data_IF_500124873779
#
_entry.id   IF_500124873779
#
_cell.length_a   1.000
_cell.length_b   1.000
_cell.length_c   1.000
_cell.angle_alpha   90.00
_cell.angle_beta   90.00
_cell.angle_gamma   90.00
#
_symmetry.space_group_name_H-M   'P 1'
#
loop_
_entity.id
_entity.type
_entity.pdbx_description
1 polymer ?
#
# COMPACT_ATOMS: atom_id res chain seq x y z
N UNK A 1 -11.61 4.55 13.36
CA UNK A 1 -10.39 5.70 13.50
C UNK A 1 -10.63 6.13 12.31
N UNK A 2 -10.43 7.87 12.68
CA UNK A 2 -10.04 8.55 11.49
C UNK A 2 -9.16 8.69 10.41
N UNK A 3 -9.36 9.64 9.34
CA UNK A 3 -8.35 9.71 8.28
C UNK A 3 -6.97 9.70 9.10
N UNK A 4 -6.62 10.92 9.83
CA UNK A 4 -5.08 10.49 10.06
C UNK A 4 -4.76 9.16 10.98
N UNK A 5 -5.63 8.62 11.77
CA UNK A 5 -5.26 7.23 12.00
C UNK A 5 -4.97 6.15 11.04
N UNK A 6 -5.45 6.07 10.24
CA UNK A 6 -5.37 5.44 8.99
C UNK A 6 -4.21 6.26 8.12
N UNK A 7 -4.43 7.36 7.56
CA UNK A 7 -2.96 8.20 6.66
C UNK A 7 -1.85 7.17 7.99
N UNK A 8 -1.76 7.78 9.08
CA UNK A 8 -0.39 7.38 9.81
C UNK A 8 -0.32 5.40 9.86
N UNK A 9 -1.69 4.65 10.06
CA UNK A 9 -1.05 3.24 9.79
C UNK A 9 -0.25 3.03 7.64
N UNK A 10 -0.64 3.99 6.99
CA UNK A 10 -0.49 3.75 5.84
C UNK A 10 0.89 3.83 5.73
N UNK A 11 0.94 5.32 6.66
CA UNK A 11 2.91 5.53 6.69
C UNK A 11 3.39 4.65 7.05
N UNK A 12 3.52 4.39 8.06
CA UNK A 12 3.80 2.68 9.04
C UNK A 12 4.17 2.30 7.54
N UNK A 13 3.13 1.30 7.71
CA UNK A 13 3.07 0.25 6.65
C UNK A 13 4.02 0.33 5.51
N UNK A 14 4.06 1.75 5.09
CA UNK A 14 4.93 1.82 3.88
C UNK A 14 6.17 2.75 4.29
N UNK A 15 6.31 3.10 4.96
CA UNK A 15 7.69 3.91 5.24
C UNK A 15 8.52 4.04 6.75
N UNK A 16 7.79 3.09 7.78
CA UNK A 16 8.87 3.18 8.81
C UNK A 16 9.94 2.48 8.83
N UNK A 17 10.78 3.05 9.87
CA UNK A 17 12.20 2.76 9.78
C UNK A 17 12.82 1.54 9.55
N UNK A 18 11.55 0.78 10.13
CA UNK A 18 11.32 -1.10 10.37
C UNK A 18 10.41 -1.82 9.82
N UNK A 19 10.01 -2.67 9.68
CA UNK A 19 9.38 -3.45 8.56
C UNK A 19 7.70 -2.91 8.20
N UNK A 20 8.50 -2.10 7.03
CA UNK A 20 7.68 -1.02 6.00
C UNK A 20 8.19 -2.03 4.81
N UNK A 21 7.56 -1.41 4.09
CA UNK A 21 7.46 -2.08 2.17
C UNK A 21 8.85 -0.85 1.75
N UNK A 22 9.18 0.62 2.03
CA UNK A 22 10.55 0.98 2.47
C UNK A 22 11.38 0.51 2.80
N UNK A 23 12.01 0.35 3.69
CA UNK A 23 12.87 -0.76 5.07
C UNK A 23 13.23 -1.82 4.33
N UNK A 24 12.11 -2.91 4.04
CA UNK A 24 12.48 -3.99 2.99
C UNK A 24 12.86 -3.93 1.71
N UNK A 25 12.47 -3.03 1.00
CA UNK A 25 13.33 -2.49 -0.48
C UNK A 25 14.81 -2.16 -0.36
N UNK A 26 15.03 -1.22 0.85
CA UNK A 26 16.35 -0.82 1.36
C UNK A 26 17.25 -2.03 1.51
N UNK A 27 16.73 -2.93 1.98
CA UNK A 27 17.59 -4.41 2.07
C UNK A 27 17.54 -4.92 0.64
N UNK A 28 17.27 -4.68 0.24
CA UNK A 28 17.30 -5.78 -1.24
C UNK A 28 17.36 -4.84 -2.29
N UNK A 29 18.11 -3.69 -2.12
CA UNK A 29 19.03 -2.31 -3.13
C UNK A 29 19.54 -3.20 -4.08
N UNK A 30 20.16 -2.98 -5.31
CA UNK A 30 20.95 -3.89 -5.80
C UNK A 30 20.72 -5.25 -5.99
N UNK A 31 19.86 -5.99 -5.41
CA UNK A 31 19.74 -7.31 -5.58
C UNK A 31 19.10 -7.31 -6.65
N UNK A 32 19.39 -8.36 -7.88
CA UNK A 32 18.95 -9.35 -8.98
C UNK A 32 18.40 -10.46 -8.44
N UNK A 33 17.01 -10.45 -8.27
CA UNK A 33 15.85 -11.89 -8.37
C UNK A 33 14.97 -11.39 -8.63
N UNK A 34 14.76 -12.02 -9.43
CA UNK A 34 13.11 -12.08 -10.03
C UNK A 34 11.68 -11.65 -9.19
N UNK A 35 11.55 -12.22 -8.06
CA UNK A 35 10.38 -12.73 -7.52
C UNK A 35 10.46 -10.78 -6.39
N UNK A 36 12.03 -10.32 -6.61
CA UNK A 36 11.65 -8.78 -5.91
C UNK A 36 11.06 -7.72 -6.99
N UNK A 37 10.71 -7.90 -8.41
CA UNK A 37 10.14 -7.48 -9.34
C UNK A 37 9.06 -7.66 -9.74
N UNK A 38 8.83 -8.88 -9.58
CA UNK A 38 7.46 -9.19 -9.55
C UNK A 38 6.68 -8.54 -8.41
N UNK A 39 7.37 -8.76 -6.57
CA UNK A 39 6.82 -8.39 -5.89
C UNK A 39 6.43 -6.56 -5.58
N UNK A 40 7.60 -6.26 -6.69
CA UNK A 40 7.14 -4.21 -6.24
C UNK A 40 5.61 -4.12 -7.00
N UNK A 41 5.52 -4.94 -8.63
CA UNK A 41 4.67 -4.79 -9.79
C UNK A 41 3.67 -4.70 -9.14
N UNK A 42 3.58 -6.17 -8.54
CA UNK A 42 2.17 -6.50 -7.24
C UNK A 42 1.89 -5.51 -6.56
N UNK A 43 2.58 -5.06 -6.02
CA UNK A 43 2.29 -3.73 -4.74
C UNK A 43 1.83 -2.45 -5.28
N UNK A 44 2.79 -2.23 -6.61
CA UNK A 44 2.13 -1.73 -7.43
C UNK A 44 0.67 -1.60 -7.75
N UNK A 45 0.10 -2.72 -8.79
CA UNK A 45 -1.22 -2.88 -9.01
C UNK A 45 -2.26 -2.74 -8.09
N UNK A 46 -2.06 -3.70 -6.94
CA UNK A 46 -2.65 -3.63 -5.77
C UNK A 46 -3.06 -2.74 -5.21
N UNK A 47 -2.35 -1.78 -5.22
CA UNK A 47 -2.28 -0.35 -4.40
C UNK A 47 -3.46 0.44 -5.33
N UNK A 48 -2.95 0.42 -6.55
CA UNK A 48 -3.93 1.10 -7.31
C UNK A 48 -4.99 0.71 -7.98
N UNK A 49 -5.46 -1.04 -8.07
CA UNK A 49 -6.36 -1.44 -7.48
C UNK A 49 -7.56 -1.09 -6.37
N UNK A 50 -6.68 -0.94 -5.50
CA UNK A 50 -7.30 -0.63 -3.93
C UNK A 50 -7.65 1.06 -4.49
N UNK A 51 -7.08 1.43 -4.58
CA UNK A 51 -7.44 3.42 -4.56
C UNK A 51 -8.82 3.99 -5.74
N UNK A 52 -8.55 2.59 -7.35
CA UNK A 52 -9.33 2.71 -7.96
C UNK A 52 -10.64 2.50 -7.29
N UNK A 53 -10.95 1.49 -6.12
CA UNK A 53 -12.12 1.39 -5.92
C UNK A 53 -12.59 2.55 -4.78
N UNK A 54 -12.00 2.79 -4.20
CA UNK A 54 -12.06 4.11 -3.19
C UNK A 54 -12.78 5.49 -4.61
N UNK A 55 -12.05 5.65 -4.88
CA UNK A 55 -12.34 7.13 -5.99
C UNK A 55 -13.30 6.71 -6.25
N UNK A 56 -13.42 5.47 -7.08
CA UNK A 56 -15.01 5.52 -7.86
C UNK A 56 -16.30 5.26 -6.65
N UNK A 57 -16.56 4.65 -5.44
CA UNK A 57 -17.33 4.71 -4.29
C UNK A 57 -17.34 6.34 -3.67
N UNK A 58 -16.26 7.14 -3.34
CA UNK A 58 -16.10 8.10 -2.80
C UNK A 58 -16.15 9.68 -3.74
N UNK A 59 -15.93 9.51 -5.27
CA UNK A 59 -16.03 10.19 -6.12
C UNK A 59 -14.19 11.31 -6.11
N UNK A 60 -13.18 10.22 -5.34
CA UNK A 60 -12.63 11.12 -5.45
C UNK A 60 -11.32 10.91 -7.26
N UNK A 61 -10.02 11.47 -6.85
CA UNK A 61 -9.34 11.18 -7.99
C UNK A 61 -8.61 9.76 -7.70
N UNK A 62 -8.45 9.20 -8.71
CA UNK A 62 -8.10 7.97 -9.01
C UNK A 62 -6.21 7.96 -8.62
N UNK A 63 -5.39 6.92 -8.69
CA UNK A 63 -3.82 6.93 -8.41
C UNK A 63 -3.59 7.61 -10.09
N UNK A 64 -2.63 7.98 -9.96
CA UNK A 64 -1.46 8.58 -11.12
C UNK A 64 -0.95 7.59 -12.14
N UNK A 65 -1.65 7.34 -12.90
CA UNK A 65 -0.96 6.35 -13.77
C UNK A 65 0.07 5.59 -13.90
N UNK A 66 0.97 6.85 -13.91
CA UNK A 66 2.93 7.21 -13.67
C UNK A 66 3.90 6.85 -13.08
N UNK A 67 2.67 6.66 -11.85
CA UNK A 67 3.31 6.49 -10.19
C UNK A 67 3.80 5.02 -9.94
N UNK A 68 5.57 5.02 -10.00
CA UNK A 68 5.83 3.48 -9.56
C UNK A 68 6.00 3.74 -7.77
N UNK A 69 6.20 2.38 -7.47
CA UNK A 69 5.35 1.89 -6.14
C UNK A 69 6.03 3.04 -5.13
N UNK A 70 7.18 3.71 -4.85
CA UNK A 70 7.65 5.09 -3.84
C UNK A 70 6.66 6.00 -4.14
N UNK A 71 6.21 6.41 -5.10
CA UNK A 71 5.79 7.64 -5.53
C UNK A 71 4.21 7.46 -5.00
N UNK A 72 3.57 6.17 -5.09
CA UNK A 72 2.31 5.64 -4.90
C UNK A 72 1.85 5.81 -3.32
N UNK A 73 3.18 5.03 -2.69
CA UNK A 73 3.03 5.09 -1.11
C UNK A 73 3.10 6.09 -0.45
N UNK A 74 3.61 7.60 -1.18
CA UNK A 74 3.29 8.82 -0.96
C UNK A 74 1.98 8.92 -0.84
N UNK A 75 1.73 9.43 -2.27
CA UNK A 75 0.33 9.75 -2.77
C UNK A 75 -0.89 8.94 -1.71
N UNK A 76 -0.73 8.19 -1.58
CA UNK A 76 -2.20 7.01 -0.91
C UNK A 76 -1.89 7.96 0.33
N UNK A 77 -1.22 8.38 1.03
CA UNK A 77 -1.29 8.50 2.69
C UNK A 77 -1.60 10.30 2.63
N UNK A 78 -1.03 11.12 1.44
CA UNK A 78 -1.41 12.14 1.26
C UNK A 78 -3.05 12.12 0.91
N UNK A 79 -3.69 11.19 0.17
CA UNK A 79 -5.10 11.50 0.12
C UNK A 79 -5.71 10.71 1.01
N UNK A 80 -5.66 10.05 1.63
CA UNK A 80 -5.63 9.57 3.11
C UNK A 80 -6.43 10.62 4.26
N UNK A 81 -5.51 11.23 4.19
CA UNK A 81 -5.80 12.44 5.01
C UNK A 81 -6.89 13.57 4.64
N UNK A 82 -7.05 13.53 3.52
CA UNK A 82 -7.96 13.90 2.54
C UNK A 82 -9.53 13.35 2.69
N UNK A 83 -10.04 12.60 3.36
CA UNK A 83 -11.18 11.73 3.40
C UNK A 83 -11.97 12.05 4.03
N UNK A 84 -13.07 12.52 4.35
CA UNK A 84 -14.02 12.93 5.32
C UNK A 84 -14.49 11.71 5.87
N UNK A 85 -15.14 11.99 7.04
CA UNK A 85 -15.65 11.11 8.07
C UNK A 85 -16.56 9.76 6.96
N UNK A 86 -17.72 11.07 6.43
CA UNK A 86 -19.02 10.23 5.92
C UNK A 86 -17.75 9.23 4.55
N UNK A 87 -16.95 9.79 3.46
CA UNK A 87 -16.30 8.61 2.54
C UNK A 87 -15.41 7.77 2.91
N UNK A 88 -15.14 7.61 4.39
CA UNK A 88 -14.36 6.44 5.29
C UNK A 88 -15.72 5.61 5.56
N UNK A 89 -16.67 5.78 5.79
CA UNK A 89 -17.98 5.13 5.87
C UNK A 89 -18.43 4.52 5.05
N UNK A 90 -18.33 5.10 4.03
CA UNK A 90 -18.79 4.85 2.60
C UNK A 90 -18.59 3.14 2.25
N UNK A 91 -19.49 2.66 1.83
CA UNK A 91 -19.64 0.79 1.57
C UNK A 91 -19.13 1.13 -0.15
N UNK A 92 -17.96 -0.29 -0.27
CA UNK A 92 -17.88 -0.23 -1.39
C UNK A 92 -17.78 -1.96 -1.43
N UNK A 93 -17.48 -2.43 -2.96
CA UNK A 93 -17.73 -4.10 -2.98
C UNK A 93 -16.27 -4.28 -3.38
N UNK A 94 -15.91 -4.93 -2.85
CA UNK A 94 -13.95 -5.04 -3.54
C UNK A 94 -13.86 -6.79 -3.49
N UNK A 95 -13.36 -7.56 -4.52
CA UNK A 95 -12.85 -9.08 -4.41
C UNK A 95 -14.67 -9.67 -3.81
N UNK A 96 -15.79 -9.06 -4.33
CA UNK A 96 -16.95 -9.84 -3.54
C UNK A 96 -17.26 -9.93 -1.93
N UNK A 97 -16.53 -8.96 -1.58
CA UNK A 97 -16.99 -8.74 0.00
C UNK A 97 -17.17 -6.70 0.10
N UNK A 98 -18.34 -6.68 0.80
CA UNK A 98 -18.85 -5.67 0.91
C UNK A 98 -17.81 -4.77 2.29
N UNK A 99 -17.52 -3.73 2.57
CA UNK A 99 -16.51 -3.02 3.24
C UNK A 99 -16.54 -1.57 2.90
N UNK A 100 -16.29 -0.81 4.48
CA UNK A 100 -16.64 0.51 4.19
C UNK A 100 -14.63 1.08 3.53
N UNK A 101 -14.61 2.20 2.95
CA UNK A 101 -13.43 2.57 2.77
C UNK A 101 -12.49 2.58 3.71
N UNK A 102 -12.50 2.71 4.99
CA UNK A 102 -11.90 2.32 6.23
C UNK A 102 -11.15 1.14 6.09
N UNK A 103 -12.10 0.30 5.48
CA UNK A 103 -11.66 -1.02 6.47
C UNK A 103 -10.79 -1.71 4.63
N UNK A 104 -10.92 -1.05 3.64
CA UNK A 104 -10.26 -0.91 2.35
C UNK A 104 -8.78 -0.70 2.47
N UNK A 105 -8.77 0.54 3.30
CA UNK A 105 -7.53 1.19 4.11
C UNK A 105 -6.75 0.30 4.78
N UNK A 106 -7.17 -0.07 5.74
CA UNK A 106 -7.06 -1.27 6.69
C UNK A 106 -6.04 -2.34 6.04
N UNK A 107 -6.75 -3.20 5.28
CA UNK A 107 -6.69 -3.87 4.49
C UNK A 107 -5.66 -3.62 3.76
N UNK A 108 -4.90 -2.48 2.42
CA UNK A 108 -4.05 -2.11 1.97
C UNK A 108 -2.42 -1.98 2.78
N UNK A 109 -2.69 -1.69 4.08
CA UNK A 109 -2.02 -1.32 4.94
C UNK A 109 -1.19 -3.09 5.07
N UNK A 110 -2.51 -3.44 5.73
CA UNK A 110 -1.52 -5.28 5.82
C UNK A 110 -1.04 -5.59 4.86
N UNK A 111 -1.70 -5.63 3.68
CA UNK A 111 -1.04 -6.38 2.38
C UNK A 111 0.42 -5.88 2.90
N UNK A 112 0.56 -4.68 2.45
CA UNK A 112 1.73 -3.92 2.05
C UNK A 112 2.86 -4.34 3.21
N UNK A 113 2.28 -4.60 4.45
CA UNK A 113 3.45 -5.28 5.43
C UNK A 113 3.35 -6.27 5.09
N UNK A 114 2.79 -7.59 4.83
CA UNK A 114 2.69 -8.97 4.42
C UNK A 114 3.56 -9.14 3.58
N UNK A 115 3.86 -8.01 2.24
CA UNK A 115 4.63 -8.18 1.43
C UNK A 115 6.00 -7.52 1.59
N UNK A 116 6.37 -7.02 2.50
CA UNK A 116 7.35 -6.29 2.72
C UNK A 116 8.42 -7.64 3.67
N UNK A 117 7.86 -7.89 4.39
CA UNK A 117 7.84 -9.52 5.02
C UNK A 117 8.40 -10.40 3.70
N UNK A 118 7.80 -10.28 3.03
CA UNK A 118 8.32 -11.21 1.63
C UNK A 118 9.71 -11.08 1.43
N UNK A 119 9.55 -9.77 0.70
CA UNK A 119 11.00 -8.38 0.57
C UNK A 119 11.93 -8.80 1.14
N UNK A 120 11.63 -8.35 2.51
CA UNK A 120 13.04 -8.58 3.62
C UNK A 120 13.27 -10.29 3.67
N UNK A 121 12.42 -11.08 3.54
CA UNK A 121 12.91 -12.69 3.41
C UNK A 121 13.75 -12.58 2.43
N UNK A 122 13.75 -12.66 1.04
CA UNK A 122 14.39 -12.24 0.28
C UNK A 122 15.94 -12.02 0.32
N UNK A 123 16.14 -10.38 1.14
CA UNK A 123 17.15 -10.04 1.27
C UNK A 123 18.68 -11.18 2.16
N UNK A 124 17.82 -11.61 3.22
CA UNK A 124 18.43 -12.73 3.86
C UNK A 124 18.82 -14.08 3.32
N UNK A 125 18.31 -14.32 1.68
CA UNK A 125 18.86 -15.26 1.11
C UNK A 125 20.22 -15.07 0.22
N UNK A 126 19.58 -13.35 -0.37
CA UNK A 126 20.83 -12.64 -1.11
C UNK A 126 22.46 -12.76 -0.49
N UNK A 127 22.47 -12.68 1.15
CA UNK A 127 23.15 -12.34 1.76
C UNK A 127 23.91 -13.83 1.61
N UNK A 128 23.17 -14.64 1.78
CA UNK A 128 23.82 -16.07 2.57
C UNK A 128 24.24 -16.88 1.22
N UNK A 129 23.86 -16.24 -0.02
CA UNK A 129 25.05 -17.01 -1.57
C UNK A 129 25.90 -16.63 -1.83
#
# INVERSE_FOLDING_TARGET
MNAADLALLLQEANSAPWESVQSALDMVDGATHPRIGWLTTHLTQTKRGYWAAIAGATGDLPPPDDAGLRRLMGWEVEQTRQLSPEQLSTELTYSEQTMTVAELLRLNARHSVWHAGQLAALAGRVRSA
#
